data_IF_092801346024
#
_entry.id   IF_092801346024
#
_cell.length_a   1.000
_cell.length_b   1.000
_cell.length_c   1.000
_cell.angle_alpha   90.00
_cell.angle_beta   90.00
_cell.angle_gamma   90.00
#
_symmetry.space_group_name_H-M   'P 1'
#
loop_
_entity.id
_entity.type
_entity.pdbx_description
1 polymer ?
#
# COMPACT_ATOMS: atom_id res chain seq x y z
N UNK A 1 3.62 -16.83 -25.87
CA UNK A 1 3.18 -15.56 -26.01
C UNK A 1 3.33 -15.22 -24.22
N UNK A 2 3.75 -13.63 -24.26
CA UNK A 2 4.45 -12.94 -23.22
C UNK A 2 3.10 -12.94 -22.58
N UNK A 3 3.10 -13.43 -21.25
CA UNK A 3 1.81 -12.75 -20.61
C UNK A 3 1.27 -11.45 -20.44
N UNK A 4 0.19 -10.84 -20.47
CA UNK A 4 -0.16 -9.16 -20.60
C UNK A 4 0.47 -8.36 -19.03
N UNK A 5 0.29 -7.34 -18.77
CA UNK A 5 0.19 -6.72 -17.59
C UNK A 5 -1.33 -7.13 -16.71
N UNK A 6 -1.95 -7.19 -17.60
CA UNK A 6 -3.57 -7.38 -17.01
C UNK A 6 -3.55 -9.25 -16.06
N UNK A 7 -3.06 -9.71 -17.00
CA UNK A 7 -2.93 -11.44 -16.36
C UNK A 7 -2.68 -11.21 -15.26
N UNK A 8 -0.70 -10.49 -15.28
CA UNK A 8 0.41 -10.50 -13.99
C UNK A 8 -0.63 -9.87 -12.52
N UNK A 9 -0.95 -8.96 -13.47
CA UNK A 9 -1.93 -8.23 -12.21
C UNK A 9 -3.16 -8.54 -11.72
N UNK A 10 -3.73 -9.35 -12.07
CA UNK A 10 -4.65 -10.10 -11.79
C UNK A 10 -4.43 -11.45 -10.70
N UNK A 11 -3.30 -11.65 -11.16
CA UNK A 11 -2.61 -12.60 -9.97
C UNK A 11 -2.30 -11.97 -9.21
N UNK A 12 -1.89 -10.59 -8.73
CA UNK A 12 -1.21 -9.82 -7.99
C UNK A 12 -2.21 -9.46 -7.14
N UNK A 13 -3.37 -9.23 -7.26
CA UNK A 13 -4.23 -8.81 -6.72
C UNK A 13 -4.91 -10.27 -6.17
N UNK A 14 -4.90 -11.19 -6.55
CA UNK A 14 -5.53 -12.02 -5.97
C UNK A 14 -4.07 -12.92 -4.85
N UNK A 15 -3.17 -13.00 -4.83
CA UNK A 15 -2.26 -12.77 -3.63
C UNK A 15 -2.27 -11.88 -2.51
N UNK A 16 -2.71 -10.66 -2.61
CA UNK A 16 -2.47 -9.71 -2.04
C UNK A 16 -4.17 -10.20 -1.19
N UNK A 17 -5.15 -10.20 -1.95
CA UNK A 17 -5.99 -10.48 -1.12
C UNK A 17 -5.78 -11.68 0.25
N UNK A 18 -5.39 -12.87 -0.56
CA UNK A 18 -4.70 -14.03 0.14
C UNK A 18 -3.34 -13.20 1.61
N UNK A 19 -2.76 -12.44 0.97
CA UNK A 19 -1.84 -12.00 2.22
C UNK A 19 -2.50 -11.68 3.68
N UNK A 20 -1.32 -11.52 4.86
CA UNK A 20 -1.69 -10.67 5.71
C UNK A 20 -1.59 -8.92 6.07
N UNK A 21 -2.17 -8.46 7.04
CA UNK A 21 -2.20 -6.98 6.76
C UNK A 21 -0.86 -6.54 7.01
N UNK A 22 -0.34 -5.69 7.06
CA UNK A 22 0.97 -5.39 7.37
C UNK A 22 0.69 -4.11 8.39
N UNK A 23 1.82 -3.97 9.28
CA UNK A 23 1.87 -3.23 10.22
C UNK A 23 2.43 -1.67 10.04
N UNK A 24 2.95 -1.15 8.87
CA UNK A 24 3.29 0.02 7.96
C UNK A 24 3.17 0.07 6.86
N UNK A 25 3.90 1.06 6.43
CA UNK A 25 4.21 1.28 4.44
C UNK A 25 5.45 0.41 4.38
N UNK A 26 6.53 0.68 4.80
CA UNK A 26 7.46 -0.34 4.34
C UNK A 26 7.32 -2.07 4.24
N UNK A 27 6.60 -2.49 5.21
CA UNK A 27 6.12 -3.43 5.45
C UNK A 27 5.21 -3.95 4.33
N UNK A 28 4.28 -3.20 4.00
CA UNK A 28 3.47 -3.51 2.65
C UNK A 28 4.01 -3.25 1.38
N UNK A 29 5.27 -1.94 1.95
CA UNK A 29 6.07 -2.18 0.06
C UNK A 29 6.67 -3.22 -0.22
N UNK A 30 7.16 -4.11 1.06
CA UNK A 30 8.22 -5.53 1.17
C UNK A 30 7.12 -6.52 0.66
N UNK A 31 5.88 -6.80 1.22
CA UNK A 31 4.71 -7.62 0.97
C UNK A 31 4.55 -7.37 -0.71
N UNK A 32 3.74 -5.76 -1.21
CA UNK A 32 3.78 -5.76 -2.53
C UNK A 32 4.78 -6.46 -3.78
N UNK A 33 6.47 -5.56 -3.20
CA UNK A 33 6.88 -6.20 -3.83
C UNK A 33 7.70 -7.69 -4.54
N UNK A 34 7.37 -8.36 -3.67
CA UNK A 34 7.50 -9.52 -3.23
C UNK A 34 6.62 -10.65 -3.86
N UNK A 35 5.23 -10.58 -3.70
CA UNK A 35 4.60 -10.50 -4.42
C UNK A 35 4.01 -10.22 -5.63
N UNK A 36 4.79 -8.92 -6.27
CA UNK A 36 4.69 -8.51 -7.78
C UNK A 36 5.50 -9.12 -8.30
N UNK A 37 6.60 -9.62 -7.92
CA UNK A 37 7.87 -10.47 -7.93
C UNK A 37 7.18 -11.91 -8.57
N UNK A 38 6.64 -12.59 -7.80
CA UNK A 38 6.06 -14.10 -7.43
C UNK A 38 5.30 -13.77 -8.73
N UNK A 39 4.27 -12.86 -8.96
CA UNK A 39 3.54 -12.88 -10.27
C UNK A 39 3.94 -12.84 -11.14
N UNK A 40 4.99 -11.86 -12.01
CA UNK A 40 5.88 -12.07 -12.93
C UNK A 40 6.34 -13.11 -13.33
N UNK A 41 6.86 -14.34 -11.93
CA UNK A 41 8.00 -15.34 -11.86
C UNK A 41 6.83 -16.63 -12.47
N UNK A 42 5.83 -16.47 -11.71
CA UNK A 42 4.69 -17.69 -12.18
C UNK A 42 4.07 -17.47 -13.56
N UNK A 43 3.82 -15.96 -13.96
CA UNK A 43 4.08 -15.53 -15.91
C UNK A 43 5.03 -15.58 -16.55
N UNK A 44 6.03 -16.13 -16.43
CA UNK A 44 6.95 -16.78 -17.41
C UNK A 44 7.89 -14.88 -17.45
N UNK A 45 7.50 -13.82 -17.07
CA UNK A 45 8.35 -12.82 -17.13
C UNK A 45 9.54 -12.87 -17.24
N UNK A 46 10.48 -11.85 -17.92
CA UNK A 46 12.21 -12.46 -18.23
C UNK A 46 12.59 -11.59 -17.44
N UNK A 47 14.07 -12.47 -17.15
CA UNK A 47 14.31 -12.31 -15.97
C UNK A 47 15.14 -10.73 -15.49
N UNK A 48 15.03 -10.05 -16.72
CA UNK A 48 15.45 -8.21 -16.47
C UNK A 48 14.70 -7.59 -16.07
N UNK A 49 13.13 -7.94 -16.26
CA UNK A 49 11.96 -7.66 -15.74
C UNK A 49 12.04 -7.83 -14.09
N UNK A 50 12.35 -9.25 -13.61
CA UNK A 50 12.42 -9.73 -12.24
C UNK A 50 13.79 -8.77 -11.47
N UNK A 51 14.58 -9.30 -11.85
CA UNK A 51 15.77 -8.49 -11.64
C UNK A 51 15.40 -7.26 -10.95
N UNK A 52 14.90 -5.83 -12.23
CA UNK A 52 14.56 -5.08 -12.26
C UNK A 52 13.26 -4.44 -11.44
N UNK A 53 12.34 -5.64 -10.92
CA UNK A 53 11.19 -5.60 -10.21
C UNK A 53 12.27 -5.59 -8.24
N UNK A 54 12.61 -7.07 -8.26
CA UNK A 54 13.80 -6.77 -7.19
C UNK A 54 14.31 -5.44 -6.76
N UNK A 55 15.09 -5.43 -7.10
CA UNK A 55 16.02 -3.86 -7.31
C UNK A 55 15.25 -2.96 -6.74
N UNK A 56 13.85 -2.88 -6.76
CA UNK A 56 12.78 -1.65 -6.14
C UNK A 56 12.77 -1.30 -4.97
N UNK A 57 13.31 -0.19 -4.52
CA UNK A 57 13.25 0.22 -2.93
C UNK A 57 12.33 1.46 -2.71
N UNK A 58 12.14 1.85 -1.66
CA UNK A 58 10.81 2.52 -0.75
C UNK A 58 11.44 3.58 -0.83
N UNK A 59 11.63 4.51 -1.93
CA UNK A 59 12.76 5.77 -1.95
C UNK A 59 12.22 6.76 -3.26
N UNK A 60 12.44 7.86 -3.18
CA UNK A 60 12.45 8.79 -3.87
C UNK A 60 12.56 8.47 -5.36
N UNK A 61 14.11 8.32 -5.41
CA UNK A 61 14.70 7.72 -6.81
C UNK A 61 14.26 6.83 -7.04
N UNK A 62 13.05 5.75 -6.51
CA UNK A 62 12.05 4.86 -7.52
C UNK A 62 10.70 5.93 -7.29
N UNK A 63 10.18 6.77 -7.92
CA UNK A 63 9.31 7.29 -7.99
C UNK A 63 8.31 7.32 -7.13
N UNK A 64 8.45 6.93 -5.48
CA UNK A 64 8.43 7.14 -4.92
C UNK A 64 7.91 8.60 -4.05
N UNK A 65 6.27 8.98 -3.53
CA UNK A 65 6.18 10.53 -3.56
C UNK A 65 5.32 10.15 -2.09
N UNK A 66 5.21 11.58 -1.87
CA UNK A 66 4.51 11.82 0.29
C UNK A 66 5.59 10.51 1.09
N UNK A 67 6.47 10.12 0.45
CA UNK A 67 7.75 9.57 1.73
C UNK A 67 7.38 10.55 3.12
N UNK A 68 7.34 10.35 4.33
CA UNK A 68 7.70 10.78 5.16
C UNK A 68 5.89 11.50 5.76
N UNK A 69 5.46 11.16 4.81
CA UNK A 69 3.91 11.47 4.87
C UNK A 69 2.50 10.44 5.48
N UNK A 70 1.62 10.67 6.23
CA UNK A 70 1.00 9.76 6.04
C UNK A 70 0.59 8.93 4.96
N UNK A 71 0.94 9.34 3.67
CA UNK A 71 0.11 8.35 2.32
C UNK A 71 2.01 8.14 1.83
N UNK A 72 2.29 7.54 1.01
CA UNK A 72 3.15 7.24 -0.11
C UNK A 72 2.44 6.62 -1.03
N UNK A 73 2.77 6.99 -2.40
CA UNK A 73 2.64 6.27 -3.84
C UNK A 73 3.50 6.63 -5.01
N UNK A 74 2.98 5.54 -5.72
CA UNK A 74 4.10 5.34 -7.27
C UNK A 74 3.24 4.87 -8.12
N UNK A 75 3.30 6.08 -9.22
CA UNK A 75 2.76 5.68 -10.36
C UNK A 75 3.37 4.06 -11.18
N UNK A 76 2.28 3.13 -11.91
CA UNK A 76 3.17 2.10 -12.32
C UNK A 76 3.95 2.42 -14.06
N UNK A 77 4.82 1.52 -14.43
CA UNK A 77 5.51 2.90 -15.26
C UNK A 77 5.13 1.87 -16.70
N UNK A 78 4.61 0.00 -16.21
CA UNK A 78 3.86 -0.14 -17.53
C UNK A 78 2.47 0.51 -17.85
N UNK A 79 1.76 0.72 -16.71
CA UNK A 79 0.20 1.46 -16.73
C UNK A 79 0.37 2.63 -16.08
N UNK A 80 0.48 4.02 -16.81
CA UNK A 80 0.78 5.12 -15.84
C UNK A 80 -0.39 5.31 -15.37
N UNK A 81 -1.92 4.76 -15.64
CA UNK A 81 -3.52 5.18 -15.22
C UNK A 81 -3.55 4.45 -14.15
N UNK A 82 -2.37 3.62 -13.35
CA UNK A 82 -2.71 2.78 -12.46
C UNK A 82 -1.38 3.11 -11.01
N UNK A 83 -1.84 3.93 -10.07
CA UNK A 83 -1.29 4.31 -8.91
C UNK A 83 -1.50 3.25 -8.04
N UNK A 84 -0.50 2.92 -7.04
CA UNK A 84 -0.06 2.15 -5.72
C UNK A 84 0.15 3.42 -4.89
N UNK A 85 -1.09 3.09 -3.44
CA UNK A 85 -0.84 4.05 -2.06
C UNK A 85 -0.83 3.07 -1.41
N UNK A 86 0.25 3.66 0.04
CA UNK A 86 0.56 2.47 0.73
C UNK A 86 0.55 3.73 2.01
N UNK A 87 0.14 3.36 3.21
CA UNK A 87 -0.78 4.14 4.13
C UNK A 87 0.22 3.92 5.23
N UNK A 88 0.68 5.02 6.15
CA UNK A 88 1.40 4.69 7.77
C UNK A 88 0.86 3.52 8.29
N UNK A 89 -0.32 2.95 8.32
CA UNK A 89 -0.95 1.81 8.82
C UNK A 89 -0.89 0.45 8.29
N UNK A 90 0.25 0.33 7.19
CA UNK A 90 -0.18 -1.00 6.59
C UNK A 90 -0.85 -0.91 4.89
N UNK A 91 -1.95 0.16 5.59
CA UNK A 91 -2.79 -0.20 4.33
C UNK A 91 -2.13 -0.26 2.67
N UNK A 92 -3.11 -0.96 1.77
CA UNK A 92 -2.79 -1.08 0.10
C UNK A 92 -3.60 -0.43 -0.22
N UNK A 93 -3.79 0.62 -1.03
CA UNK A 93 -4.68 1.05 -1.76
C UNK A 93 -4.56 0.77 -3.35
N UNK A 94 -5.09 0.26 -4.08
CA UNK A 94 -4.37 0.27 -5.88
C UNK A 94 -5.70 1.57 -6.90
N UNK A 95 -5.94 2.23 -7.23
CA UNK A 95 -6.48 2.52 -7.88
C UNK A 95 -6.01 3.28 -9.40
N UNK A 96 -6.81 2.72 -10.40
CA UNK A 96 -6.95 3.69 -11.98
C UNK A 96 -7.29 4.82 -11.65
N UNK A 97 -6.89 5.84 -12.29
CA UNK A 97 -6.54 7.05 -12.33
C UNK A 97 -7.04 7.70 -14.13
N UNK A 98 -8.30 8.47 -14.46
CA UNK A 98 -8.62 8.86 -15.75
C UNK A 98 -8.70 10.39 -15.60
N UNK A 99 -8.57 11.12 -17.08
CA UNK A 99 -8.82 12.52 -16.44
C UNK A 99 -9.85 13.17 -15.82
N UNK A 100 -11.03 12.49 -15.90
CA UNK A 100 -12.22 13.00 -15.00
C UNK A 100 -12.52 11.80 -13.54
N UNK A 101 -11.77 11.00 -13.20
CA UNK A 101 -12.31 9.98 -12.40
C UNK A 101 -10.89 9.44 -11.86
N UNK A 102 -11.32 8.56 -10.29
CA UNK A 102 -10.71 7.53 -9.55
C UNK A 102 -11.10 6.47 -9.54
N UNK A 103 -10.81 5.49 -9.88
CA UNK A 103 -11.67 4.18 -9.45
C UNK A 103 -10.62 3.00 -8.91
N UNK A 104 -11.30 2.62 -7.08
CA UNK A 104 -10.59 1.81 -6.67
C UNK A 104 -10.71 0.32 -7.47
N UNK A 105 -9.36 -0.46 -7.66
CA UNK A 105 -8.94 -1.99 -8.09
C UNK A 105 -9.09 -2.75 -7.51
N UNK A 106 -8.38 -2.18 -6.21
CA UNK A 106 -8.24 -2.59 -4.92
C UNK A 106 -7.43 -2.16 -3.67
N UNK A 107 -8.05 -2.35 -2.22
CA UNK A 107 -8.22 -1.87 -0.87
C UNK A 107 -7.84 -3.25 -0.02
N UNK A 108 -7.02 -3.09 0.96
CA UNK A 108 -6.68 -3.96 1.95
C UNK A 108 -6.30 -3.05 3.21
N UNK A 109 -6.61 -3.22 4.24
CA UNK A 109 -6.62 -2.58 5.26
C UNK A 109 -5.50 -2.92 5.81
N UNK A 110 -4.55 -2.40 6.52
CA UNK A 110 -3.65 -2.23 7.49
C UNK A 110 -4.09 -2.69 8.63
N UNK A 111 -3.23 -3.44 9.67
CA UNK A 111 -2.74 -3.62 11.21
C UNK A 111 -3.35 -2.64 11.94
N UNK A 112 -4.92 -2.61 12.08
CA UNK A 112 -5.46 -1.53 12.94
C UNK A 112 -4.46 -1.45 14.53
N UNK A 113 -3.51 -0.22 14.98
CA UNK A 113 -2.87 -0.30 16.15
C UNK A 113 -4.46 -0.21 16.75
N UNK A 114 -4.30 -1.19 18.11
CA UNK A 114 -5.26 -0.97 18.84
C UNK A 114 -5.12 0.54 19.29
N UNK A 115 -5.97 1.84 19.53
CA UNK A 115 -6.06 2.67 19.83
C UNK A 115 -6.04 2.78 21.14
N UNK A 116 -5.00 2.75 22.09
CA UNK A 116 -4.95 2.82 23.36
C UNK A 116 -6.07 3.97 23.86
N UNK A 117 -6.84 3.78 24.20
CA UNK A 117 -8.33 4.28 24.82
C UNK A 117 -8.34 5.69 25.52
N UNK A 118 -8.27 6.52 25.01
CA UNK A 118 -7.67 7.64 25.72
C UNK A 118 -8.49 7.27 27.11
N UNK A 119 -7.70 7.43 28.14
CA UNK A 119 -8.06 7.14 29.45
C UNK A 119 -9.46 8.51 30.00
N UNK A 120 -10.44 7.88 30.74
CA UNK A 120 -11.41 9.78 30.67
C UNK A 120 -10.72 10.11 31.75
N UNK A 121 -10.65 11.29 31.00
CA UNK A 121 -10.77 12.50 31.71
C UNK A 121 -11.35 12.54 33.01
N UNK A 122 -10.20 12.86 34.59
CA UNK A 122 -11.20 12.82 35.49
C UNK A 122 -12.45 14.20 35.56
N UNK A 123 -13.35 14.27 35.22
CA UNK A 123 -14.46 15.33 35.47
C UNK A 123 -13.91 16.02 37.00
N UNK A 124 -13.34 17.22 36.51
CA UNK A 124 -13.46 18.71 36.93
C UNK A 124 -14.03 18.68 38.59
N UNK A 125 -13.60 18.78 39.51
CA UNK A 125 -13.70 19.00 41.04
C UNK A 125 -13.80 20.71 41.06
N UNK A 126 -14.47 21.79 40.52
CA UNK A 126 -15.18 22.85 40.92
C UNK A 126 -16.11 23.31 41.33
N UNK A 127 -16.31 23.92 42.75
CA UNK A 127 -17.20 24.25 43.54
C UNK A 127 -17.36 23.21 45.02
N UNK A 128 -17.05 23.73 46.22
CA UNK A 128 -17.57 25.15 46.51
C UNK A 128 -16.72 26.09 47.78
N UNK A 129 -17.27 27.35 47.08
CA UNK A 129 -16.65 28.42 48.53
C UNK A 129 -17.74 28.03 49.26
N UNK A 130 -17.81 28.42 51.00
CA UNK A 130 -18.45 28.92 52.08
C UNK A 130 -18.90 28.49 53.46
N UNK A 131 -17.90 28.67 54.44
CA UNK A 131 -18.34 29.79 55.16
C UNK A 131 -17.25 29.62 56.21
#
# INVERSE_FOLDING_TARGET
MLSTFETRFSTLLKKLEAAPSCDNAEAAFTLFRDLWVASNEEHASPSSVLEYLRSRRFCAEHGWQGLSTGVCYVDNSESPDTRLYLHQDGSIVIQRLTPDSSTILFSKPGRRKKTEQAAPVPADASHDIGH
#
